data_IF_900990499181
#
_entry.id   IF_900990499181
#
_cell.length_a   1.000
_cell.length_b   1.000
_cell.length_c   1.000
_cell.angle_alpha   90.00
_cell.angle_beta   90.00
_cell.angle_gamma   90.00
#
_symmetry.space_group_name_H-M   'P 1'
#
loop_
_entity.id
_entity.type
_entity.pdbx_description
1 polymer ?
#
# COMPACT_ATOMS: atom_id res chain seq x y z
N UNK A 1 -22.79 -9.59 -28.20
CA UNK A 1 -20.90 -10.03 -27.27
C UNK A 1 -20.05 -9.28 -26.67
N UNK A 2 -19.35 -8.73 -27.59
CA UNK A 2 -18.57 -7.14 -27.67
C UNK A 2 -19.50 -5.93 -26.99
N UNK A 3 -20.18 -5.97 -27.46
CA UNK A 3 -21.23 -4.52 -26.26
C UNK A 3 -21.18 -5.36 -24.77
N UNK A 4 -21.80 -6.26 -24.87
CA UNK A 4 -21.52 -6.98 -22.93
C UNK A 4 -19.98 -6.98 -22.45
N UNK A 5 -19.44 -7.42 -23.19
CA UNK A 5 -17.94 -8.06 -22.70
C UNK A 5 -17.15 -6.68 -22.46
N UNK A 6 -17.63 -5.08 -23.35
CA UNK A 6 -16.98 -3.73 -23.38
C UNK A 6 -17.71 -2.93 -21.82
N UNK A 7 -18.93 -3.14 -21.58
CA UNK A 7 -19.65 -2.18 -20.75
C UNK A 7 -20.25 -3.24 -19.61
N UNK A 8 -20.98 -4.19 -19.91
CA UNK A 8 -21.44 -4.82 -18.31
C UNK A 8 -20.28 -5.76 -17.78
N UNK A 9 -19.25 -5.78 -18.32
CA UNK A 9 -17.94 -6.31 -17.39
C UNK A 9 -17.68 -5.48 -16.92
N UNK A 10 -17.54 -3.80 -16.67
CA UNK A 10 -17.40 -3.38 -15.57
C UNK A 10 -18.17 -2.49 -14.48
N UNK A 11 -20.06 -2.71 -15.30
CA UNK A 11 -21.06 -2.61 -14.42
C UNK A 11 -21.25 -3.25 -13.34
N UNK A 12 -21.21 -4.59 -13.84
CA UNK A 12 -20.90 -5.75 -12.44
C UNK A 12 -19.93 -5.06 -11.84
N UNK A 13 -19.03 -4.80 -11.36
CA UNK A 13 -17.62 -4.75 -10.58
C UNK A 13 -18.29 -3.44 -9.77
N UNK A 14 -18.60 -2.41 -10.27
CA UNK A 14 -19.04 -1.17 -9.62
C UNK A 14 -20.27 -1.09 -9.35
N UNK A 15 -21.29 -2.37 -9.68
CA UNK A 15 -22.54 -2.26 -9.22
C UNK A 15 -22.34 -3.50 -7.69
N UNK A 16 -20.81 -3.89 -7.63
CA UNK A 16 -20.91 -4.60 -6.33
C UNK A 16 -20.20 -4.08 -5.44
N UNK A 17 -19.19 -2.89 -6.16
CA UNK A 17 -19.15 -2.00 -5.00
C UNK A 17 -19.80 -0.77 -4.59
N UNK A 18 -20.93 -0.44 -5.10
CA UNK A 18 -21.82 0.90 -4.55
C UNK A 18 -22.48 -0.21 -3.60
N UNK A 19 -22.84 -1.37 -4.17
CA UNK A 19 -23.80 -2.36 -3.21
C UNK A 19 -22.89 -2.51 -1.88
N UNK A 20 -22.03 -2.98 -1.93
CA UNK A 20 -20.94 -2.86 -0.36
C UNK A 20 -21.27 -1.92 0.32
N UNK A 21 -20.76 -0.76 -0.32
CA UNK A 21 -21.23 0.77 0.35
C UNK A 21 -22.58 1.20 1.10
N UNK A 22 -23.10 1.06 0.15
CA UNK A 22 -24.74 1.39 0.11
C UNK A 22 -25.08 0.21 1.39
N UNK A 23 -24.97 -0.96 1.43
CA UNK A 23 -25.03 -1.52 2.65
C UNK A 23 -24.68 -1.25 3.83
N UNK A 24 -23.62 -1.70 3.91
CA UNK A 24 -22.58 -1.29 5.02
C UNK A 24 -22.21 0.10 5.19
N UNK A 25 -23.47 0.89 5.44
CA UNK A 25 -23.18 2.34 5.32
C UNK A 25 -23.01 2.49 7.00
N UNK A 26 -21.95 3.83 7.35
CA UNK A 26 -21.52 3.89 8.83
C UNK A 26 -22.81 4.82 9.04
N UNK A 27 -22.94 4.31 10.39
CA UNK A 27 -24.08 4.62 11.26
C UNK A 27 -24.25 6.14 11.48
N UNK A 28 -25.18 7.08 11.22
CA UNK A 28 -25.06 8.31 11.86
C UNK A 28 -24.36 8.90 12.92
N UNK A 29 -23.05 9.64 12.81
CA UNK A 29 -22.91 10.01 13.97
C UNK A 29 -21.20 9.71 14.27
N UNK A 30 -21.18 8.65 13.77
CA UNK A 30 -19.97 8.01 13.65
C UNK A 30 -18.98 8.19 13.23
N UNK A 31 -17.87 8.65 13.97
CA UNK A 31 -16.72 9.28 13.59
C UNK A 31 -15.04 8.30 13.71
N UNK A 32 -14.34 7.81 13.09
CA UNK A 32 -12.99 7.16 13.10
C UNK A 32 -11.67 7.55 14.07
N UNK A 33 -11.84 6.56 14.61
CA UNK A 33 -10.27 6.49 15.49
C UNK A 33 -9.23 4.94 15.63
N UNK A 34 -8.14 5.67 15.25
CA UNK A 34 -7.12 4.65 14.99
C UNK A 34 -5.76 5.07 15.26
N UNK A 35 -5.29 4.77 16.59
CA UNK A 35 -3.60 4.74 17.21
C UNK A 35 -3.48 6.33 16.82
N UNK A 36 -2.62 6.49 15.63
CA UNK A 36 -2.29 7.88 15.82
C UNK A 36 -2.87 8.93 14.48
N UNK A 37 -4.22 8.27 14.36
CA UNK A 37 -4.97 8.77 13.50
C UNK A 37 -6.34 8.95 13.65
N UNK A 38 -7.14 10.01 13.51
CA UNK A 38 -8.53 10.54 13.74
C UNK A 38 -9.09 11.52 12.71
N UNK A 39 -10.29 10.69 12.39
CA UNK A 39 -11.33 11.37 11.56
C UNK A 39 -11.17 12.74 12.01
N UNK A 40 -10.82 13.91 10.99
CA UNK A 40 -10.74 15.21 11.04
C UNK A 40 -12.59 15.75 11.30
N UNK A 41 -12.82 16.14 12.58
CA UNK A 41 -14.38 16.81 12.83
C UNK A 41 -14.34 17.94 12.12
N UNK A 42 -13.24 19.27 12.09
CA UNK A 42 -13.05 20.23 11.46
C UNK A 42 -11.58 20.49 10.55
N UNK A 43 -12.16 19.96 9.34
CA UNK A 43 -11.51 19.77 7.90
C UNK A 43 -10.69 21.35 7.68
N UNK A 44 -11.76 22.42 7.92
CA UNK A 44 -11.10 23.46 7.20
C UNK A 44 -9.97 24.14 8.50
N UNK A 45 -10.13 23.74 9.61
CA UNK A 45 -9.15 24.21 10.51
C UNK A 45 -8.06 23.21 10.34
N UNK A 46 -7.89 21.82 10.06
CA UNK A 46 -6.95 21.46 9.92
C UNK A 46 -5.92 21.50 8.55
N UNK A 47 -6.18 22.06 7.54
CA UNK A 47 -6.05 22.72 6.33
C UNK A 47 -5.33 23.54 6.83
N UNK A 48 -5.98 24.49 7.21
CA UNK A 48 -5.07 25.75 7.76
C UNK A 48 -3.66 25.44 8.23
N UNK A 49 -3.65 24.41 9.34
CA UNK A 49 -2.93 23.80 10.50
C UNK A 49 -1.29 22.85 9.49
N UNK A 50 -2.36 22.51 8.54
CA UNK A 50 -1.43 21.06 7.41
C UNK A 50 0.00 21.79 6.69
N UNK A 51 -0.26 22.99 6.54
CA UNK A 51 1.05 24.15 6.33
C UNK A 51 1.84 24.44 7.11
N UNK A 52 1.85 24.12 8.63
CA UNK A 52 2.78 25.04 9.49
C UNK A 52 3.56 23.39 9.89
N UNK A 53 4.43 23.46 10.22
CA UNK A 53 5.61 22.21 10.51
C UNK A 53 5.49 22.64 12.42
N UNK A 54 5.45 23.64 13.10
CA UNK A 54 4.41 23.76 14.53
C UNK A 54 2.99 23.97 14.60
N UNK A 55 2.28 23.01 15.17
CA UNK A 55 1.27 22.45 15.55
C UNK A 55 0.82 21.62 16.53
N UNK A 56 -0.14 22.28 17.95
CA UNK A 56 -0.28 22.05 18.94
C UNK A 56 -1.39 20.67 18.89
N UNK A 57 -2.04 20.36 17.57
CA UNK A 57 -3.29 19.92 17.95
C UNK A 57 -3.75 18.92 16.53
N UNK A 58 -2.69 18.45 15.23
CA UNK A 58 -2.71 17.68 14.56
C UNK A 58 -2.09 16.21 14.57
N UNK A 59 -1.73 15.65 15.81
CA UNK A 59 -1.34 14.63 16.20
C UNK A 59 -1.31 14.44 17.30
N UNK A 60 -1.60 12.93 17.83
CA UNK A 60 -1.17 12.74 19.04
C UNK A 60 0.07 12.93 19.83
N UNK A 61 1.02 12.87 19.08
CA UNK A 61 2.17 13.66 19.15
C UNK A 61 1.86 14.95 20.46
N UNK A 62 2.11 15.24 21.20
CA UNK A 62 1.96 16.37 22.02
C UNK A 62 2.67 17.76 21.66
N UNK A 63 2.38 18.80 21.85
CA UNK A 63 2.99 20.39 21.88
C UNK A 63 4.15 20.20 21.89
N UNK A 64 4.92 20.90 20.02
CA UNK A 64 5.55 20.96 19.91
C UNK A 64 6.39 19.93 19.09
N UNK A 65 5.82 19.30 18.77
CA UNK A 65 5.81 17.90 17.18
C UNK A 65 6.75 18.76 15.96
N UNK A 66 7.60 18.19 15.38
CA UNK A 66 8.42 18.88 14.07
C UNK A 66 7.47 17.94 12.77
N UNK A 67 6.25 17.70 12.59
CA UNK A 67 5.56 16.71 11.91
C UNK A 67 4.90 17.30 10.63
N UNK A 68 5.54 17.38 9.62
CA UNK A 68 4.77 18.18 8.57
C UNK A 68 3.75 17.22 8.41
N UNK A 69 2.90 17.64 7.65
CA UNK A 69 1.30 16.87 7.53
C UNK A 69 1.33 17.39 5.80
N UNK A 70 2.05 17.88 5.43
CA UNK A 70 2.06 18.92 3.93
C UNK A 70 1.65 17.52 2.71
N UNK A 71 2.87 16.95 2.98
CA UNK A 71 2.56 15.20 1.82
C UNK A 71 1.04 14.37 1.80
N UNK A 72 -0.06 14.85 2.87
CA UNK A 72 -0.90 14.22 3.17
C UNK A 72 -1.95 15.09 2.61
N UNK A 73 -1.83 16.54 2.02
CA UNK A 73 -2.67 17.05 1.47
C UNK A 73 -3.37 16.82 0.66
N UNK A 74 -3.34 16.38 -0.50
CA UNK A 74 -3.51 15.06 -1.76
C UNK A 74 -4.89 14.16 -0.67
N UNK A 75 -4.96 13.63 0.17
CA UNK A 75 -5.51 12.32 0.55
C UNK A 75 -6.33 13.62 1.51
N UNK A 76 -5.90 14.38 2.16
CA UNK A 76 -7.25 15.21 2.75
C UNK A 76 -8.04 16.25 2.02
N UNK A 77 -7.75 16.37 1.03
CA UNK A 77 -8.44 17.53 0.06
C UNK A 77 -9.71 16.51 -0.59
N UNK A 78 -9.15 15.09 -1.53
CA UNK A 78 -10.20 14.58 -1.73
C UNK A 78 -11.12 13.78 -1.19
N UNK A 79 -10.49 13.42 0.18
CA UNK A 79 -11.13 12.76 1.24
C UNK A 79 -12.00 13.25 1.84
N UNK A 80 -12.17 14.64 2.37
CA UNK A 80 -12.48 15.16 3.31
C UNK A 80 -12.86 16.52 3.21
N UNK A 81 -11.97 17.48 2.13
CA UNK A 81 -12.04 18.91 2.22
C UNK A 81 -13.20 18.89 1.01
N UNK A 82 -13.72 17.49 -0.30
CA UNK A 82 -14.54 17.73 -1.16
C UNK A 82 -15.83 17.24 -0.28
N UNK A 83 -15.78 16.36 0.39
CA UNK A 83 -16.76 15.58 1.50
C UNK A 83 -17.36 17.15 2.37
N UNK A 84 -16.60 17.60 3.04
CA UNK A 84 -16.66 19.11 3.64
C UNK A 84 -17.78 19.87 2.63
N UNK A 85 -17.41 20.54 1.41
CA UNK A 85 -17.79 21.51 0.68
C UNK A 85 -19.11 20.85 -0.39
N UNK A 86 -19.07 19.61 -0.08
CA UNK A 86 -20.94 18.69 -0.50
C UNK A 86 -21.91 19.00 0.71
N UNK A 87 -21.29 19.79 1.66
CA UNK A 87 -22.30 18.96 3.19
C UNK A 87 -22.67 17.88 3.52
N UNK A 88 -21.64 16.73 3.25
CA UNK A 88 -21.56 15.38 3.79
C UNK A 88 -21.20 15.34 5.23
N UNK A 89 -22.10 14.52 6.05
CA UNK A 89 -22.07 14.19 7.16
C UNK A 89 -20.55 13.63 7.61
N UNK A 90 -20.41 13.25 8.48
CA UNK A 90 -19.51 12.27 9.20
C UNK A 90 -19.36 10.88 8.25
N UNK A 91 -20.62 10.05 8.89
CA UNK A 91 -20.93 8.98 7.77
C UNK A 91 -21.04 8.22 6.87
N UNK A 92 -21.46 9.82 5.82
CA UNK A 92 -21.37 9.71 4.74
C UNK A 92 -19.98 9.85 4.16
N UNK A 93 -18.99 10.90 4.73
CA UNK A 93 -17.72 10.78 4.50
C UNK A 93 -17.07 9.57 4.57
N UNK A 94 -17.33 8.73 5.92
CA UNK A 94 -16.22 7.81 5.93
C UNK A 94 -16.94 6.73 4.83
N UNK A 95 -18.22 6.54 4.46
CA UNK A 95 -19.00 5.31 3.16
C UNK A 95 -18.02 6.04 1.61
N UNK A 96 -18.06 7.33 2.17
CA UNK A 96 -17.17 7.78 0.38
C UNK A 96 -16.10 7.77 -0.07
N UNK A 97 -15.16 7.95 1.62
CA UNK A 97 -14.03 6.96 1.53
C UNK A 97 -13.85 5.87 1.04
N UNK A 98 -14.62 4.62 1.53
CA UNK A 98 -14.76 3.19 1.11
C UNK A 98 -14.66 3.77 -0.57
N UNK A 99 -15.76 4.07 -0.28
CA UNK A 99 -16.13 3.78 -1.79
C UNK A 99 -15.17 4.35 -3.13
N UNK A 100 -14.53 5.36 -2.90
CA UNK A 100 -13.48 5.82 -3.89
C UNK A 100 -12.32 5.38 -3.88
N UNK A 101 -11.64 4.52 -2.56
CA UNK A 101 -11.02 3.62 -2.02
C UNK A 101 -11.01 2.21 -3.22
N UNK A 102 -12.15 1.76 -2.78
CA UNK A 102 -12.50 0.47 -3.66
C UNK A 102 -12.41 0.42 -4.75
N UNK A 103 -13.04 1.98 -5.62
CA UNK A 103 -13.22 2.19 -6.72
C UNK A 103 -11.71 2.39 -7.49
N UNK A 104 -11.09 3.31 -7.16
CA UNK A 104 -9.44 3.64 -7.49
C UNK A 104 -8.54 2.20 -7.44
N UNK A 105 -8.48 1.86 -6.34
CA UNK A 105 -7.51 0.30 -6.51
C UNK A 105 -8.45 -0.89 -7.59
N UNK A 106 -9.54 -0.51 -7.77
CA UNK A 106 -10.30 -1.84 -8.78
C UNK A 106 -9.61 -0.60 -9.83
N UNK A 107 -9.52 0.17 -10.27
CA UNK A 107 -9.40 0.85 -11.75
C UNK A 107 -7.41 0.90 -11.62
N UNK A 108 -6.96 1.09 -10.52
CA UNK A 108 -5.10 1.31 -10.88
C UNK A 108 -4.77 -0.42 -10.96
N UNK A 109 -5.57 -1.65 -10.45
CA UNK A 109 -4.92 -2.53 -10.48
C UNK A 109 -5.69 -2.66 -12.00
N UNK A 110 -6.24 -2.57 -12.32
CA UNK A 110 -6.99 -3.19 -13.77
C UNK A 110 -6.47 -2.93 -14.71
N UNK A 111 -5.45 -1.17 -14.72
CA UNK A 111 -5.08 -0.60 -15.66
C UNK A 111 -3.13 -0.98 -15.67
N UNK A 112 -3.05 -1.10 -14.25
CA UNK A 112 -1.43 -1.71 -14.13
C UNK A 112 -1.42 -3.35 -14.78
N UNK A 113 -2.03 -4.22 -14.53
CA UNK A 113 -2.25 -5.67 -14.92
C UNK A 113 -2.57 -5.55 -16.44
N UNK A 114 -3.18 -4.53 -17.19
CA UNK A 114 -3.80 -4.59 -18.79
C UNK A 114 -2.23 -4.11 -19.27
N UNK A 115 -1.68 -3.15 -18.70
CA UNK A 115 -0.08 -2.59 -19.24
C UNK A 115 0.56 -3.76 -19.12
N UNK A 116 0.74 -4.28 -18.22
CA UNK A 116 1.96 -5.77 -18.00
C UNK A 116 1.43 -6.88 -18.78
N UNK A 117 0.20 -7.42 -18.97
CA UNK A 117 0.07 -8.58 -19.81
C UNK A 117 -1.57 -7.73 -20.61
N UNK A 118 -1.65 -7.90 -21.90
CA UNK A 118 -2.74 -7.78 -22.44
C UNK A 118 -3.25 -8.96 -22.77
N UNK A 119 -4.24 -9.45 -21.86
CA UNK A 119 -4.73 -11.06 -21.49
C UNK A 119 -5.83 -10.34 -21.80
N UNK A 120 -6.51 -11.78 -21.20
CA UNK A 120 -8.25 -11.65 -21.37
C UNK A 120 -8.95 -10.41 -20.32
N UNK A 121 -9.02 -9.33 -21.04
CA UNK A 121 -9.53 -8.24 -20.29
C UNK A 121 -10.90 -8.48 -19.52
N UNK A 122 -11.59 -9.61 -20.20
CA UNK A 122 -13.09 -10.28 -18.60
C UNK A 122 -11.99 -10.41 -17.72
N UNK A 123 -11.24 -11.51 -17.27
CA UNK A 123 -10.95 -11.85 -16.38
C UNK A 123 -10.33 -10.58 -15.34
N UNK A 124 -9.37 -10.03 -16.48
CA UNK A 124 -8.57 -8.76 -15.64
C UNK A 124 -9.60 -7.92 -14.71
N UNK A 125 -10.88 -7.52 -15.03
CA UNK A 125 -11.59 -6.73 -14.72
C UNK A 125 -12.08 -7.39 -12.88
N UNK A 126 -12.53 -8.98 -13.35
CA UNK A 126 -12.48 -9.40 -12.22
C UNK A 126 -11.79 -9.86 -11.07
N UNK A 127 -10.85 -9.95 -11.71
CA UNK A 127 -9.58 -9.65 -10.73
C UNK A 127 -8.91 -8.84 -10.00
N UNK A 128 -9.55 -7.62 -10.51
CA UNK A 128 -9.03 -6.15 -10.03
C UNK A 128 -9.95 -6.03 -9.19
N UNK A 129 -11.59 -6.37 -9.39
CA UNK A 129 -12.55 -6.60 -8.36
C UNK A 129 -11.62 -7.25 -6.68
N UNK A 130 -11.36 -8.50 -6.55
CA UNK A 130 -10.19 -9.45 -5.70
C UNK A 130 -9.61 -8.82 -5.50
N UNK A 131 -8.89 -7.69 -5.68
CA UNK A 131 -7.59 -6.99 -5.35
C UNK A 131 -8.27 -5.73 -4.58
N UNK A 132 -9.49 -5.23 -4.97
CA UNK A 132 -10.19 -4.14 -4.17
C UNK A 132 -11.05 -4.84 -2.75
N UNK A 133 -11.38 -5.85 -2.77
CA UNK A 133 -12.24 -6.55 -1.51
C UNK A 133 -11.58 -7.39 -0.89
N UNK A 134 -9.93 -8.06 -1.12
CA UNK A 134 -9.42 -8.96 -0.43
C UNK A 134 -8.85 -8.44 1.17
N UNK A 135 -8.53 -9.19 1.85
CA UNK A 135 -8.96 -9.37 3.24
C UNK A 135 -7.86 -8.63 4.09
N UNK A 136 -6.56 -8.35 3.10
CA UNK A 136 -5.81 -7.40 3.89
C UNK A 136 -6.13 -6.28 3.61
N UNK A 137 -7.21 -5.38 2.21
CA UNK A 137 -8.07 -4.49 2.23
C UNK A 137 -8.95 -4.16 3.87
N UNK A 138 -9.37 -5.70 3.59
CA UNK A 138 -11.08 -5.10 4.78
C UNK A 138 -10.08 -5.47 6.60
N UNK A 139 -9.21 -6.07 6.30
CA UNK A 139 -8.51 -5.94 7.88
C UNK A 139 -7.85 -4.63 7.82
N UNK A 140 -7.48 -3.18 6.86
CA UNK A 140 -7.11 -2.13 7.50
C UNK A 140 -8.70 -1.49 7.82
N UNK A 141 -9.44 -1.70 6.71
CA UNK A 141 -11.04 -0.51 7.28
C UNK A 141 -11.66 -1.43 8.67
N UNK A 142 -11.01 -2.28 9.37
CA UNK A 142 -11.62 -3.13 10.36
C UNK A 142 -11.20 -2.31 11.47
N UNK A 143 -9.14 -2.92 11.41
CA UNK A 143 -8.74 -2.86 12.47
C UNK A 143 -8.36 -1.31 12.80
N UNK A 144 -7.22 -1.25 11.87
CA UNK A 144 -6.71 0.21 11.84
C UNK A 144 -5.54 0.41 10.66
N UNK A 145 -6.04 2.20 10.79
CA UNK A 145 -5.40 2.77 9.37
C UNK A 145 -6.35 2.74 7.82
N UNK A 146 -7.34 2.40 7.83
CA UNK A 146 -8.28 2.16 6.59
C UNK A 146 -9.04 3.65 6.29
N UNK A 147 -8.82 4.61 7.38
CA UNK A 147 -9.32 6.00 6.82
C UNK A 147 -7.81 6.89 6.74
N UNK A 148 -6.47 6.23 7.13
CA UNK A 148 -5.44 7.25 7.33
C UNK A 148 -4.89 7.66 5.96
N UNK A 149 -4.06 8.40 5.92
CA UNK A 149 -3.61 8.97 4.30
C UNK A 149 -2.77 7.89 3.80
N UNK A 150 -2.10 7.05 4.49
CA UNK A 150 -1.30 5.65 3.94
C UNK A 150 -1.55 4.83 3.37
N UNK A 151 -2.80 4.59 3.65
CA UNK A 151 -3.68 3.24 2.67
C UNK A 151 -3.62 3.70 1.17
N UNK A 152 -3.89 5.18 0.98
CA UNK A 152 -3.91 5.74 -0.20
C UNK A 152 -2.76 5.12 -0.94
N UNK A 153 -1.96 4.64 -0.34
CA UNK A 153 -0.72 4.24 -1.17
C UNK A 153 -1.26 2.94 -1.85
N UNK A 154 -2.14 1.92 -1.52
CA UNK A 154 -2.57 0.64 -1.30
C UNK A 154 -3.24 1.16 -2.75
N UNK A 155 -4.00 2.06 -3.07
CA UNK A 155 -4.66 2.22 -4.45
C UNK A 155 -3.43 2.84 -5.58
N UNK A 156 -2.61 3.02 -5.27
CA UNK A 156 -1.10 3.40 -6.21
C UNK A 156 -0.43 2.60 -6.44
N UNK A 157 -0.13 1.65 -5.87
CA UNK A 157 1.58 0.28 -5.81
C UNK A 157 0.97 0.13 -7.17
N UNK A 158 -0.05 -0.68 -7.67
CA UNK A 158 0.34 -1.38 -8.96
C UNK A 158 0.46 -0.60 -9.82
N UNK A 159 -0.39 0.64 -10.13
CA UNK A 159 0.40 1.32 -11.21
C UNK A 159 2.02 2.34 -11.01
N UNK A 160 2.17 2.95 -9.97
CA UNK A 160 3.47 3.38 -9.19
C UNK A 160 4.05 1.98 -10.09
N UNK A 161 4.73 1.06 -9.59
CA UNK A 161 5.19 0.14 -9.72
C UNK A 161 5.00 -0.13 -11.57
N UNK A 162 3.95 -0.68 -12.46
CA UNK A 162 3.98 -0.79 -13.46
C UNK A 162 5.05 0.43 -14.47
N UNK A 163 4.89 1.52 -14.10
CA UNK A 163 5.27 2.92 -14.46
C UNK A 163 6.59 2.49 -14.33
N UNK A 164 7.33 2.32 -13.18
CA UNK A 164 8.19 2.08 -12.92
C UNK A 164 9.44 1.07 -13.85
N UNK A 165 8.45 -0.25 -13.68
CA UNK A 165 9.25 -1.60 -14.72
C UNK A 165 9.09 -0.88 -16.35
N UNK A 166 8.22 0.09 -16.71
CA UNK A 166 7.95 0.45 -17.98
C UNK A 166 9.06 1.45 -18.11
N UNK A 167 9.64 2.20 -17.37
CA UNK A 167 10.50 3.53 -17.21
C UNK A 167 12.11 2.54 -17.39
N UNK A 168 12.11 1.73 -17.04
CA UNK A 168 13.12 0.13 -17.01
C UNK A 168 13.32 0.01 -18.56
N UNK A 169 12.50 -0.53 -18.92
CA UNK A 169 12.27 -1.67 -19.98
C UNK A 169 12.47 -0.68 -21.49
N UNK A 170 11.48 0.54 -21.40
CA UNK A 170 11.46 1.22 -22.00
C UNK A 170 11.74 2.58 -21.96
N UNK A 171 12.67 3.46 -22.00
CA UNK A 171 13.48 4.62 -21.47
C UNK A 171 12.40 6.00 -22.13
N UNK A 172 11.65 5.86 -22.09
CA UNK A 172 11.00 6.84 -23.15
C UNK A 172 10.83 8.03 -22.18
N UNK A 173 10.75 9.38 -22.58
CA UNK A 173 9.93 10.74 -21.79
C UNK A 173 8.65 10.42 -21.39
N UNK A 174 8.04 9.94 -21.95
CA UNK A 174 6.81 9.57 -21.82
C UNK A 174 6.43 8.58 -20.76
N UNK A 175 7.04 7.45 -20.28
CA UNK A 175 7.27 6.08 -19.32
C UNK A 175 7.79 7.27 -18.41
N UNK A 176 9.41 7.42 -18.31
CA UNK A 176 9.07 8.33 -16.73
C UNK A 176 8.49 9.61 -16.45
N UNK A 177 7.66 10.22 -17.29
CA UNK A 177 7.07 11.54 -17.09
C UNK A 177 5.37 10.86 -16.53
N UNK A 178 5.00 9.84 -16.92
CA UNK A 178 3.98 8.79 -16.19
C UNK A 178 4.52 7.89 -14.78
N UNK A 179 5.85 7.72 -14.78
CA UNK A 179 6.12 7.15 -13.53
C UNK A 179 6.54 8.19 -12.31
N UNK A 180 6.80 9.32 -12.82
CA UNK A 180 6.37 10.79 -11.92
C UNK A 180 5.89 10.95 -11.49
N UNK A 181 4.66 11.20 -12.34
CA UNK A 181 2.96 11.82 -12.26
C UNK A 181 2.74 10.53 -11.04
N UNK A 182 3.10 9.20 -10.53
CA UNK A 182 2.49 8.14 -10.09
C UNK A 182 3.14 8.27 -9.03
N UNK A 183 4.40 8.39 -8.92
CA UNK A 183 5.33 9.02 -7.86
C UNK A 183 4.43 10.30 -6.82
N UNK A 184 4.11 11.58 -7.68
CA UNK A 184 3.91 12.58 -7.09
C UNK A 184 2.19 12.34 -6.35
N UNK A 185 1.25 11.71 -6.96
CA UNK A 185 0.13 10.94 -7.00
C UNK A 185 0.09 10.34 -5.78
N UNK A 186 0.97 9.90 -5.04
CA UNK A 186 1.46 8.48 -4.34
C UNK A 186 1.77 8.92 -2.80
N UNK A 187 2.18 10.53 -3.45
CA UNK A 187 3.30 10.82 -2.32
C UNK A 187 2.22 11.18 -0.48
N UNK A 188 0.89 11.17 -0.56
CA UNK A 188 -0.02 11.33 0.64
C UNK A 188 0.44 9.59 1.34
N UNK A 189 0.74 9.29 0.83
CA UNK A 189 0.80 7.17 0.57
C UNK A 189 2.41 7.47 1.96
N UNK A 190 2.86 8.56 1.20
CA UNK A 190 5.03 8.27 1.52
C UNK A 190 5.17 9.45 2.79
N UNK A 191 4.10 9.58 3.17
CA UNK A 191 4.12 11.17 4.40
C UNK A 191 4.54 10.72 5.53
N UNK A 192 4.62 9.11 5.63
CA UNK A 192 5.83 8.37 6.84
C UNK A 192 6.64 7.92 5.97
N UNK A 193 8.02 8.12 6.13
CA UNK A 193 9.33 8.16 5.23
C UNK A 193 9.55 6.25 5.38
N UNK A 194 8.85 5.77 6.33
CA UNK A 194 9.28 4.42 6.44
C UNK A 194 8.04 3.41 4.89
N UNK A 195 6.96 3.97 4.60
CA UNK A 195 6.69 3.13 3.01
C UNK A 195 7.56 3.48 1.87
N UNK A 196 8.01 4.93 2.06
CA UNK A 196 8.80 5.32 1.20
C UNK A 196 9.71 4.13 1.13
N UNK A 197 10.63 4.03 2.28
CA UNK A 197 11.22 2.97 2.16
C UNK A 197 11.24 1.59 1.87
N UNK A 198 10.06 1.40 2.15
CA UNK A 198 9.49 -0.02 1.79
C UNK A 198 9.57 -0.36 0.23
N UNK A 199 9.00 0.72 -0.48
CA UNK A 199 8.54 1.06 -1.62
C UNK A 199 9.94 0.92 -2.12
N UNK A 200 11.21 1.82 -2.07
CA UNK A 200 12.25 1.89 -2.63
C UNK A 200 12.98 0.27 -1.95
N UNK A 201 12.90 -0.37 -1.11
CA UNK A 201 13.12 -1.89 -0.66
C UNK A 201 12.34 -2.97 -1.91
N UNK A 202 11.12 -2.61 -2.04
CA UNK A 202 10.80 -3.55 -3.07
C UNK A 202 10.55 -3.31 -4.61
N UNK A 203 11.22 -2.00 -5.20
CA UNK A 203 11.94 -2.09 -6.38
C UNK A 203 13.07 -2.63 -6.69
N UNK A 204 13.85 -2.47 -5.25
CA UNK A 204 15.56 -2.53 -5.61
C UNK A 204 15.07 -4.39 -5.73
N UNK A 205 14.53 -5.01 -4.58
CA UNK A 205 14.47 -6.93 -4.62
C UNK A 205 13.63 -7.04 -6.29
N UNK A 206 13.10 -6.09 -6.66
CA UNK A 206 12.31 -6.53 -8.12
C UNK A 206 13.52 -6.51 -9.10
N UNK A 207 13.98 -5.24 -8.86
CA UNK A 207 15.56 -5.26 -10.70
C UNK A 207 16.68 -6.22 -10.04
N UNK A 208 16.85 -6.31 -8.64
CA UNK A 208 17.89 -7.40 -8.45
C UNK A 208 17.35 -9.17 -9.00
N UNK A 209 16.16 -9.31 -8.57
CA UNK A 209 15.16 -10.88 -8.98
C UNK A 209 16.00 -10.69 -10.86
N UNK A 210 15.12 -9.90 -11.09
CA UNK A 210 15.50 -9.28 -12.90
C UNK A 210 16.67 -9.61 -13.68
N UNK A 211 17.32 -9.11 -12.67
CA UNK A 211 18.59 -9.28 -13.32
C UNK A 211 19.05 -10.55 -12.83
N UNK A 212 19.20 -11.34 -11.37
CA UNK A 212 19.72 -12.84 -11.48
C UNK A 212 19.02 -13.83 -12.93
N UNK A 213 17.50 -13.53 -12.93
CA UNK A 213 16.99 -14.37 -14.20
C UNK A 213 17.48 -13.57 -15.43
N UNK A 214 18.66 -13.02 -15.85
CA UNK A 214 18.49 -12.42 -16.95
C UNK A 214 17.18 -11.84 -17.60
N UNK A 215 16.67 -11.09 -17.37
CA UNK A 215 15.60 -10.51 -18.05
C UNK A 215 16.27 -8.90 -17.84
N UNK A 216 16.99 -8.55 -17.24
CA UNK A 216 17.48 -7.36 -17.43
C UNK A 216 19.09 -7.64 -17.42
N UNK A 217 19.90 -7.04 -18.05
CA UNK A 217 21.01 -7.12 -18.20
C UNK A 217 22.34 -5.80 -16.80
N UNK A 218 22.63 -6.25 -16.56
CA UNK A 218 23.36 -4.84 -15.83
C UNK A 218 24.72 -4.37 -16.83
N UNK A 219 24.48 -3.57 -17.26
CA UNK A 219 25.73 -2.68 -17.90
C UNK A 219 25.49 -1.55 -17.89
N UNK A 220 26.36 -0.83 -18.22
CA UNK A 220 26.46 0.96 -18.04
C UNK A 220 24.65 1.53 -18.29
N UNK A 221 23.67 1.39 -19.21
CA UNK A 221 22.85 1.84 -19.62
C UNK A 221 21.94 1.63 -18.65
N UNK A 222 21.63 0.26 -17.99
CA UNK A 222 20.99 0.15 -17.07
C UNK A 222 21.19 0.55 -15.19
N UNK A 223 22.49 0.92 -15.26
CA UNK A 223 23.26 1.68 -13.71
C UNK A 223 22.35 3.00 -14.22
N UNK A 224 22.89 4.23 -15.93
CA UNK A 224 22.38 5.12 -15.49
C UNK A 224 20.85 5.06 -15.50
N UNK A 225 20.26 4.48 -16.38
CA UNK A 225 18.92 4.95 -15.54
C UNK A 225 18.45 4.55 -14.78
N UNK A 226 19.32 3.63 -13.82
CA UNK A 226 18.71 3.70 -12.36
C UNK A 226 19.14 4.68 -11.18
N UNK A 227 20.23 5.06 -11.74
CA UNK A 227 20.89 6.70 -11.22
C UNK A 227 19.31 7.36 -11.46
N UNK A 228 19.09 8.00 -12.85
CA UNK A 228 18.08 8.80 -13.40
C UNK A 228 16.77 8.69 -12.15
N UNK A 229 16.63 7.15 -12.27
CA UNK A 229 15.47 7.02 -11.33
C UNK A 229 15.35 7.70 -10.42
N UNK A 230 16.40 6.94 -10.00
CA UNK A 230 16.70 7.27 -8.15
C UNK A 230 16.50 8.94 -7.65
N UNK A 231 17.51 9.74 -8.83
CA UNK A 231 17.66 11.05 -8.95
C UNK A 231 16.07 11.88 -8.90
N UNK A 232 15.13 10.95 -9.92
CA UNK A 232 13.81 11.75 -10.27
C UNK A 232 13.22 11.57 -9.07
N UNK A 233 12.91 10.50 -8.47
CA UNK A 233 12.22 10.16 -7.26
C UNK A 233 12.58 10.88 -6.25
N UNK A 234 13.80 11.37 -5.69
CA UNK A 234 14.27 11.78 -4.74
C UNK A 234 13.99 13.62 -5.18
N UNK A 235 13.91 13.89 -5.83
CA UNK A 235 13.66 15.55 -6.50
C UNK A 235 11.90 15.17 -6.21
N UNK A 236 11.07 14.57 -6.98
CA UNK A 236 9.73 14.15 -6.35
C UNK A 236 9.36 14.69 -5.16
N UNK A 237 9.86 14.17 -4.37
CA UNK A 237 9.67 13.52 -3.17
C UNK A 237 10.49 14.84 -1.93
N UNK A 238 11.80 15.31 -2.39
CA UNK A 238 12.52 16.11 -1.77
C UNK A 238 11.72 17.24 -0.78
N UNK A 239 10.80 17.93 -1.46
CA UNK A 239 9.59 19.17 -0.99
C UNK A 239 8.96 18.81 0.38
N UNK A 240 8.82 17.22 0.54
CA UNK A 240 8.42 17.23 2.21
C UNK A 240 9.44 16.02 2.92
N UNK A 241 10.39 15.39 1.98
CA UNK A 241 11.27 14.46 3.02
C UNK A 241 12.44 15.17 3.43
N UNK A 242 12.92 16.41 2.96
CA UNK A 242 14.26 17.23 3.02
C UNK A 242 13.83 17.58 4.37
N UNK A 243 12.14 18.28 4.83
CA UNK A 243 12.51 18.64 6.19
C UNK A 243 12.29 17.59 7.42
N UNK A 244 11.79 16.51 6.70
CA UNK A 244 11.19 15.27 7.91
C UNK A 244 12.97 14.56 8.14
N UNK A 245 13.78 14.94 7.36
CA UNK A 245 14.72 14.13 7.35
C UNK A 245 15.75 13.86 8.57
N UNK A 246 15.62 15.12 9.58
CA UNK A 246 16.21 15.21 10.75
C UNK A 246 16.06 14.64 11.79
N UNK A 247 14.23 14.92 11.56
CA UNK A 247 13.59 14.47 12.67
C UNK A 247 13.58 12.77 12.84
N UNK A 248 13.79 12.19 11.32
CA UNK A 248 14.01 10.98 10.70
C UNK A 248 14.67 10.18 11.72
N UNK A 249 16.33 11.18 11.21
CA UNK A 249 17.37 10.73 11.93
C UNK A 249 17.34 10.80 13.33
N UNK A 250 17.19 11.37 14.40
CA UNK A 250 16.60 11.48 15.40
C UNK A 250 15.96 10.38 16.02
N UNK A 251 14.83 10.38 15.65
CA UNK A 251 13.93 9.23 16.00
C UNK A 251 14.30 7.75 16.05
N UNK A 252 15.05 7.28 14.82
CA UNK A 252 16.15 5.94 14.24
C UNK A 252 16.45 5.43 15.26
N UNK A 253 17.63 7.25 15.50
CA UNK A 253 18.57 6.99 16.58
C UNK A 253 18.06 6.63 18.20
N UNK A 254 17.13 7.39 18.67
CA UNK A 254 16.60 6.99 19.85
C UNK A 254 15.73 6.08 20.27
N UNK A 255 14.92 5.41 18.74
CA UNK A 255 14.51 3.24 18.94
C UNK A 255 16.01 3.35 18.77
N UNK A 256 16.94 2.88 18.16
CA UNK A 256 17.76 1.88 18.25
C UNK A 256 18.65 1.82 19.45
N UNK A 257 18.77 3.61 20.18
CA UNK A 257 19.39 2.92 21.17
C UNK A 257 18.20 2.61 22.77
N UNK A 258 16.78 2.19 22.53
CA UNK A 258 16.09 1.66 23.62
C UNK A 258 15.12 3.24 24.27
N UNK A 259 15.38 4.06 24.03
CA UNK A 259 15.08 5.19 25.00
C UNK A 259 13.78 5.46 24.78
N UNK A 260 12.87 4.91 23.98
CA UNK A 260 11.41 5.48 23.56
C UNK A 260 10.44 4.25 24.28
N UNK A 261 11.26 3.00 23.70
CA UNK A 261 10.59 1.44 24.09
C UNK A 261 11.38 0.69 23.94
N UNK A 262 11.47 -0.58 23.80
CA UNK A 262 11.76 -1.65 23.97
C UNK A 262 11.55 -1.97 22.64
N UNK A 263 12.48 -2.00 21.50
CA UNK A 263 12.99 -2.29 20.45
C UNK A 263 12.16 -4.04 19.82
N UNK A 264 12.77 -4.91 21.10
CA UNK A 264 12.57 -6.08 20.83
C UNK A 264 11.13 -6.61 21.08
N UNK A 265 10.38 -5.76 22.13
CA UNK A 265 8.87 -5.93 22.54
C UNK A 265 8.27 -5.25 21.31
N UNK A 266 8.73 -4.53 20.72
CA UNK A 266 7.76 -3.86 19.78
C UNK A 266 7.80 -4.78 18.56
N UNK A 267 9.15 -5.07 18.04
CA UNK A 267 9.11 -6.02 17.38
C UNK A 267 8.31 -7.74 17.41
N UNK A 268 8.51 -7.99 18.54
CA UNK A 268 7.46 -9.16 18.95
C UNK A 268 6.00 -8.90 19.20
N UNK A 269 5.37 -7.43 19.22
CA UNK A 269 3.51 -7.18 19.02
C UNK A 269 3.24 -7.25 17.55
N UNK A 270 4.58 -6.45 16.96
CA UNK A 270 3.99 -6.18 15.45
C UNK A 270 4.49 -7.37 14.71
N UNK A 271 4.55 -8.69 15.66
CA UNK A 271 5.04 -9.93 14.74
C UNK A 271 3.61 -10.99 14.06
N UNK A 272 3.69 -11.00 13.08
CA UNK A 272 2.30 -11.85 12.34
C UNK A 272 2.67 -13.38 12.00
N UNK A 273 1.87 -14.18 12.27
CA UNK A 273 2.35 -15.36 11.56
C UNK A 273 1.87 -15.52 9.87
N UNK A 274 2.22 -16.48 9.23
CA UNK A 274 1.95 -17.03 8.10
C UNK A 274 0.67 -17.02 7.39
N UNK A 275 -0.41 -17.77 8.40
CA UNK A 275 -1.55 -17.66 7.78
C UNK A 275 -1.87 -16.55 8.40
N UNK A 276 -2.06 -15.50 9.34
CA UNK A 276 -2.17 -13.87 9.67
C UNK A 276 -1.83 -13.61 7.77
N UNK A 277 -0.59 -13.38 7.53
CA UNK A 277 0.02 -12.74 6.85
C UNK A 277 -1.18 -12.99 5.37
N UNK A 278 -0.92 -13.88 4.81
CA UNK A 278 -1.52 -14.67 3.27
C UNK A 278 -2.49 -14.63 2.84
N UNK A 279 -3.58 -14.82 4.16
CA UNK A 279 -4.96 -15.37 4.80
C UNK A 279 -5.67 -14.36 5.35
N UNK A 280 -5.33 -13.26 5.96
CA UNK A 280 -5.75 -12.84 6.84
C UNK A 280 -6.18 -13.27 8.15
N UNK A 281 -5.59 -14.43 8.72
CA UNK A 281 -5.99 -15.37 9.74
C UNK A 281 -5.41 -14.59 10.46
N UNK A 282 -6.13 -13.49 11.17
CA UNK A 282 -5.44 -12.69 12.26
C UNK A 282 -5.94 -14.37 13.79
N UNK A 283 -4.84 -13.69 14.72
CA UNK A 283 -4.46 -14.57 16.03
C UNK A 283 -5.68 -14.38 16.88
N UNK A 284 -6.29 -12.75 16.99
CA UNK A 284 -7.64 -12.31 18.10
C UNK A 284 -8.56 -12.72 16.96
N UNK A 285 -9.12 -13.35 17.73
CA UNK A 285 -10.71 -13.23 17.27
C UNK A 285 -11.78 -12.29 17.34
N UNK A 286 -10.87 -11.21 17.49
CA UNK A 286 -11.84 -9.32 17.80
C UNK A 286 -11.83 -8.88 16.18
N UNK A 287 -10.89 -9.80 15.08
CA UNK A 287 -10.97 -8.89 13.78
C UNK A 287 -11.92 -9.82 12.67
N UNK A 288 -12.39 -9.81 12.33
CA UNK A 288 -12.73 -9.42 10.33
C UNK A 288 -12.00 -10.84 10.49
N UNK A 289 -12.28 -12.26 9.48
CA UNK A 289 -13.67 -12.79 9.65
C UNK A 289 -14.40 -12.91 11.01
N UNK A 290 -13.53 -13.44 11.94
CA UNK A 290 -13.70 -13.91 13.02
C UNK A 290 -14.88 -13.30 13.99
N UNK A 291 -14.87 -12.09 13.97
CA UNK A 291 -15.57 -10.92 14.80
C UNK A 291 -17.22 -11.16 14.41
N UNK A 292 -17.62 -11.04 13.03
CA UNK A 292 -18.32 -11.41 12.20
C UNK A 292 -19.00 -12.74 12.08
N UNK A 293 -18.21 -13.74 12.49
CA UNK A 293 -18.45 -15.22 12.13
C UNK A 293 -18.79 -15.75 10.53
N UNK A 294 -17.78 -14.63 9.50
CA UNK A 294 -17.98 -14.71 8.21
C UNK A 294 -16.62 -15.79 7.92
N UNK A 295 -16.76 -16.61 8.68
CA UNK A 295 -15.44 -17.82 8.22
C UNK A 295 -15.82 -18.07 6.64
N UNK A 296 -16.37 -18.46 6.14
CA UNK A 296 -16.57 -18.58 4.95
C UNK A 296 -15.18 -17.72 4.05
N UNK A 297 -15.27 -16.69 4.21
CA UNK A 297 -14.39 -15.52 3.90
C UNK A 297 -13.01 -15.55 3.38
N UNK A 298 -12.27 -16.92 4.30
CA UNK A 298 -11.17 -17.25 4.09
C UNK A 298 -11.14 -17.82 3.02
N UNK A 299 -12.20 -18.19 2.46
CA UNK A 299 -12.00 -19.21 0.91
C UNK A 299 -11.77 -17.75 -0.36
N UNK A 300 -12.19 -16.68 0.34
CA UNK A 300 -12.10 -15.26 -0.78
C UNK A 300 -10.67 -15.05 -0.68
N UNK A 301 -10.35 -15.17 0.64
CA UNK A 301 -8.76 -15.24 0.22
C UNK A 301 -7.64 -16.16 -0.06
N UNK A 302 -8.37 -17.65 -0.36
CA UNK A 302 -7.93 -18.49 -0.96
C UNK A 302 -7.99 -18.64 -2.66
N UNK A 303 -9.07 -17.96 -3.07
CA UNK A 303 -9.62 -17.65 -4.80
C UNK A 303 -8.09 -16.82 -5.64
N UNK A 304 -7.55 -15.78 -4.65
CA UNK A 304 -6.36 -15.18 -6.07
C UNK A 304 -5.49 -16.46 -5.55
N UNK A 305 -4.94 -17.40 -5.18
CA UNK A 305 -3.90 -18.29 -4.73
C UNK A 305 -4.44 -19.55 -6.14
N UNK A 306 -5.48 -19.84 -5.59
CA UNK A 306 -6.73 -21.00 -6.79
C UNK A 306 -6.53 -20.60 -8.28
N UNK A 307 -6.77 -19.07 -8.44
CA UNK A 307 -6.45 -18.52 -9.65
C UNK A 307 -5.27 -18.64 -10.67
N UNK A 308 -4.40 -18.20 -9.00
CA UNK A 308 -2.82 -17.71 -9.86
C UNK A 308 -2.20 -19.57 -10.14
N UNK A 309 -2.73 -20.70 -9.59
CA UNK A 309 -2.13 -22.25 -9.57
C UNK A 309 -2.98 -22.58 -10.92
N UNK A 310 -4.60 -22.52 -10.98
CA UNK A 310 -5.05 -22.83 -12.11
C UNK A 310 -4.55 -21.71 -13.48
N UNK A 311 -3.78 -20.39 -13.58
CA UNK A 311 -3.21 -19.57 -14.99
C UNK A 311 -1.67 -20.38 -14.89
N UNK A 312 -1.17 -20.82 -13.52
CA UNK A 312 -0.10 -21.42 -14.09
C UNK A 312 -0.29 -22.99 -14.70
N UNK A 313 -1.51 -23.89 -14.40
CA UNK A 313 -1.80 -24.57 -14.82
C UNK A 313 -1.92 -24.67 -16.45
N UNK A 314 -2.94 -23.30 -16.75
CA UNK A 314 -3.75 -23.52 -18.06
C UNK A 314 -2.71 -23.10 -19.22
N UNK A 315 -1.51 -22.24 -18.89
CA UNK A 315 -0.73 -21.53 -19.65
C UNK A 315 0.26 -22.13 -20.64
N UNK A 316 -0.51 -22.53 -21.69
CA UNK A 316 0.62 -23.17 -22.64
C UNK A 316 2.14 -22.84 -22.98
N UNK A 317 2.53 -22.68 -22.31
CA UNK A 317 3.60 -21.61 -22.06
C UNK A 317 3.64 -20.20 -21.93
N UNK A 318 4.18 -19.95 -20.31
CA UNK A 318 4.20 -17.92 -20.40
C UNK A 318 5.72 -17.74 -21.08
N UNK A 319 5.75 -16.72 -21.82
CA UNK A 319 6.94 -15.99 -21.89
C UNK A 319 7.88 -16.03 -20.94
N UNK A 320 9.10 -15.72 -21.49
CA UNK A 320 10.22 -16.03 -20.72
C UNK A 320 10.11 -14.67 -19.37
N UNK A 321 9.89 -13.80 -20.20
CA UNK A 321 9.11 -11.77 -19.33
C UNK A 321 8.38 -12.58 -18.10
N UNK A 322 6.96 -12.96 -19.11
CA UNK A 322 5.76 -12.89 -18.03
C UNK A 322 6.26 -13.65 -16.79
N UNK A 323 7.30 -15.08 -17.46
CA UNK A 323 7.68 -15.82 -16.14
C UNK A 323 8.22 -15.02 -14.89
N UNK A 324 9.15 -14.25 -15.82
CA UNK A 324 10.25 -13.77 -14.22
C UNK A 324 9.14 -12.60 -13.58
N UNK A 325 8.85 -11.88 -14.31
CA UNK A 325 8.17 -10.72 -13.39
C UNK A 325 7.66 -11.94 -12.34
N UNK A 326 6.33 -12.89 -12.75
CA UNK A 326 5.89 -13.49 -11.48
C UNK A 326 7.07 -14.28 -10.59
N UNK A 327 7.96 -14.97 -10.73
CA UNK A 327 9.02 -15.24 -9.87
C UNK A 327 9.47 -14.20 -9.38
N UNK A 328 9.86 -13.06 -9.95
CA UNK A 328 9.96 -11.80 -9.03
C UNK A 328 9.15 -11.39 -7.81
N UNK A 329 7.97 -11.38 -8.23
CA UNK A 329 6.80 -10.79 -6.95
C UNK A 329 6.93 -12.26 -6.08
N UNK A 330 6.92 -13.36 -6.85
CA UNK A 330 6.93 -14.26 -5.34
C UNK A 330 8.20 -14.46 -4.52
N UNK A 331 9.53 -14.28 -4.92
CA UNK A 331 10.86 -13.90 -4.30
C UNK A 331 10.38 -12.36 -3.48
N UNK A 332 9.47 -11.60 -3.85
CA UNK A 332 9.47 -9.90 -2.78
C UNK A 332 8.47 -10.29 -1.91
N UNK A 333 6.94 -11.62 -2.20
CA UNK A 333 6.66 -12.04 -1.09
C UNK A 333 7.22 -12.79 -0.21
N UNK A 334 7.93 -13.59 -0.80
CA UNK A 334 8.84 -14.23 0.31
C UNK A 334 9.66 -13.56 1.42
N UNK A 335 10.55 -12.65 0.82
CA UNK A 335 10.96 -11.54 1.46
C UNK A 335 10.03 -10.74 2.71
N UNK A 336 9.30 -10.12 2.22
CA UNK A 336 8.56 -9.25 3.53
C UNK A 336 7.65 -10.22 3.84
N UNK A 337 7.06 -11.79 3.35
CA UNK A 337 6.55 -12.44 4.52
C UNK A 337 7.36 -13.08 5.66
N UNK A 338 8.90 -12.70 5.32
CA UNK A 338 9.99 -12.84 6.28
C UNK A 338 10.10 -11.68 7.43
N UNK A 339 9.87 -10.58 6.74
CA UNK A 339 10.35 -9.38 7.58
C UNK A 339 9.09 -8.92 8.47
N UNK A 340 7.69 -8.87 8.01
CA UNK A 340 6.49 -8.87 8.38
C UNK A 340 6.52 -9.75 9.78
N UNK A 341 6.70 -11.21 9.13
CA UNK A 341 6.82 -12.35 10.67
C UNK A 341 7.90 -12.25 11.77
N UNK A 342 8.67 -11.44 11.89
CA UNK A 342 9.52 -10.98 12.47
C UNK A 342 10.06 -12.22 13.88
N UNK A 343 9.34 -12.18 15.02
CA UNK A 343 9.49 -13.04 15.92
C UNK A 343 9.32 -14.07 15.76
N UNK A 344 8.17 -14.49 15.09
CA UNK A 344 7.23 -15.64 14.57
C UNK A 344 8.59 -16.81 13.88
N UNK A 345 8.19 -17.88 14.77
CA UNK A 345 8.86 -19.11 14.56
C UNK A 345 8.00 -19.83 12.99
N UNK A 346 9.51 -20.48 11.99
CA UNK A 346 10.73 -20.77 12.43
C UNK A 346 12.02 -19.59 12.36
N UNK A 347 11.60 -18.33 11.73
CA UNK A 347 12.74 -17.45 11.46
C UNK A 347 12.82 -16.25 12.40
N UNK A 348 12.24 -17.21 13.72
CA UNK A 348 12.09 -15.72 15.12
C UNK A 348 13.34 -15.07 14.60
N UNK A 349 14.84 -15.53 15.45
CA UNK A 349 15.39 -14.94 15.89
C UNK A 349 16.64 -14.42 14.38
N UNK A 350 16.60 -14.95 13.82
CA UNK A 350 17.19 -14.64 12.62
C UNK A 350 16.63 -13.19 11.85
N UNK A 351 15.28 -13.00 11.95
CA UNK A 351 14.36 -11.86 11.63
C UNK A 351 15.00 -10.58 12.87
N UNK A 352 14.84 -11.53 14.25
CA UNK A 352 14.45 -9.99 15.40
C UNK A 352 16.44 -9.54 15.09
N UNK A 353 17.33 -10.48 14.49
CA UNK A 353 18.90 -10.08 14.81
C UNK A 353 19.02 -9.07 12.96
N UNK A 354 18.46 -9.72 12.07
CA UNK A 354 18.25 -8.38 10.76
C UNK A 354 17.49 -7.38 11.38
N UNK A 355 17.22 -6.83 11.93
CA UNK A 355 16.62 -5.47 12.49
C UNK A 355 17.25 -5.00 13.17
N UNK A 356 18.51 -5.00 13.85
CA UNK A 356 19.58 -4.64 14.89
C UNK A 356 19.87 -4.19 13.35
N UNK A 357 20.38 -4.18 12.30
CA UNK A 357 20.46 -3.75 11.16
C UNK A 357 19.58 -2.06 11.17
N UNK A 358 19.96 -1.28 11.52
CA UNK A 358 19.39 0.52 11.31
C UNK A 358 18.52 0.63 10.57
N UNK A 359 18.72 0.74 9.04
CA UNK A 359 17.89 0.76 7.81
C UNK A 359 16.71 -0.18 8.20
N UNK A 360 16.54 -1.42 8.29
CA UNK A 360 15.54 -2.00 8.35
C UNK A 360 14.45 -1.88 10.01
N UNK A 361 14.75 -1.03 10.76
CA UNK A 361 14.20 -0.58 12.21
C UNK A 361 13.21 0.47 11.67
N UNK A 362 13.13 1.30 10.58
CA UNK A 362 12.36 1.22 10.05
C UNK A 362 10.94 0.98 9.49
N UNK A 363 10.86 -0.63 9.16
CA UNK A 363 10.07 -1.07 9.33
C UNK A 363 9.73 -2.01 10.06
N UNK A 364 9.80 -1.78 11.46
CA UNK A 364 9.47 -2.19 12.90
C UNK A 364 7.78 -2.39 12.88
N UNK A 365 7.05 -1.82 11.89
CA UNK A 365 5.50 -1.49 12.26
C UNK A 365 4.84 -2.60 10.92
N UNK A 366 3.70 -3.46 11.71
CA UNK A 366 3.22 -4.51 10.50
C UNK A 366 3.24 -3.52 9.26
N UNK A 367 2.10 -2.78 9.24
CA UNK A 367 1.91 -2.08 7.81
C UNK A 367 2.68 -1.37 6.82
N UNK A 368 3.47 -1.28 7.41
CA UNK A 368 4.82 -0.77 6.29
C UNK A 368 4.97 -1.56 5.04
N UNK A 369 5.16 -2.96 5.27
CA UNK A 369 5.15 -3.77 4.47
C UNK A 369 3.77 -4.97 4.32
N UNK A 370 3.03 -5.00 5.08
CA UNK A 370 1.87 -5.72 4.70
C UNK A 370 0.91 -4.89 3.42
N UNK A 371 1.12 -3.73 3.37
CA UNK A 371 0.44 -3.03 2.22
C UNK A 371 1.07 -3.01 0.95
N UNK A 372 1.47 -3.87 0.81
CA UNK A 372 2.62 -4.56 -0.69
C UNK A 372 2.45 -5.76 -0.78
N UNK A 373 2.03 -6.80 0.10
CA UNK A 373 1.41 -8.16 -0.19
C UNK A 373 0.19 -8.65 -1.13
N UNK A 374 -0.68 -7.62 -1.42
CA UNK A 374 -1.69 -7.76 -2.35
C UNK A 374 -1.54 -7.91 -3.16
#
# INVERSE_FOLDING_TARGET
>A
MKFINKYLGFAIPFAIIIYSVVINKFPDGYIYTSGDYAQPVNIKYVFEQIFYVWGNKISAIGEGGFQSWFAAIPYYLVFYRIPDILNFTGSQTLSFILFLFLCLSYISFYFAAKSLSPGNYIFLKYFSLLYAFNLTTLYFYEYTWGFSHHIFLYITIPILFTTFYKSLKEPTLRNFSFYILSLVISISGFANAAFFGAFVLYSTLFVLFQILQGTIKLNKITIILLAQIAVLSIFAISYWILPMLSFAIEGIKDISMGKVFNSNDWLRSQSANITSILIGNQNYKIFYPFKYGAKLFYLFALTPIILFIYLLKNQKKLNKENSSIIVSFLGILGVFVLLIKKSSQPFGELTLNLFQFQPLMIFRSYEKLAIFIP
#
